data_IF_631982486142
#
_entry.id   IF_631982486142
#
_cell.length_a   1.000
_cell.length_b   1.000
_cell.length_c   1.000
_cell.angle_alpha   90.00
_cell.angle_beta   90.00
_cell.angle_gamma   90.00
#
_symmetry.space_group_name_H-M   'P 1'
#
loop_
_entity.id
_entity.type
_entity.pdbx_description
1 polymer ?
#
# COMPACT_ATOMS: atom_id res chain seq x y z
N UNK A 1 6.93 4.40 -13.02
CA UNK A 1 6.05 4.35 -11.95
C UNK A 1 6.99 3.28 -11.19
N UNK A 2 7.49 3.11 -10.08
CA UNK A 2 8.79 2.10 -9.97
C UNK A 2 7.30 1.15 -9.10
N UNK A 3 7.41 -0.20 -9.69
CA UNK A 3 7.42 -1.08 -9.31
C UNK A 3 8.16 -1.35 -7.78
N UNK A 4 7.06 -1.37 -6.76
CA UNK A 4 7.01 -2.09 -5.62
C UNK A 4 7.66 -3.26 -5.08
N UNK A 5 8.62 -3.81 -5.99
CA UNK A 5 8.69 -5.31 -6.27
C UNK A 5 8.79 -5.94 -4.60
N UNK A 6 7.28 -6.19 -4.54
CA UNK A 6 7.17 -7.12 -3.11
C UNK A 6 7.98 -8.45 -3.00
N UNK A 7 9.09 -8.66 -2.57
CA UNK A 7 9.39 -9.83 -2.75
C UNK A 7 8.93 -11.25 -2.46
N UNK A 8 8.26 -12.31 -3.04
CA UNK A 8 8.07 -13.60 -3.20
C UNK A 8 7.94 -13.57 -1.75
N UNK A 9 7.27 -13.63 -0.79
CA UNK A 9 7.45 -14.17 0.53
C UNK A 9 7.11 -13.33 1.70
N UNK A 10 6.58 -11.63 1.24
CA UNK A 10 5.89 -10.91 2.33
C UNK A 10 4.65 -11.30 2.60
N UNK A 11 3.85 -11.39 3.65
CA UNK A 11 2.66 -12.13 3.72
C UNK A 11 1.75 -10.76 4.49
N UNK A 12 2.61 -9.99 5.39
CA UNK A 12 1.92 -9.21 6.03
C UNK A 12 3.42 -7.90 6.40
N UNK A 13 2.48 -6.91 6.00
CA UNK A 13 3.35 -5.23 6.50
C UNK A 13 2.47 -4.45 7.57
N UNK A 14 3.01 -4.53 8.40
CA UNK A 14 2.91 -3.74 9.36
C UNK A 14 2.90 -2.34 9.89
N UNK A 15 2.05 -1.22 9.52
CA UNK A 15 2.35 0.07 9.64
C UNK A 15 2.31 0.48 11.56
N UNK A 16 3.29 0.60 11.99
CA UNK A 16 2.79 0.73 13.39
C UNK A 16 2.97 2.28 13.44
N UNK A 17 1.85 2.61 13.98
CA UNK A 17 2.13 4.33 14.61
C UNK A 17 2.67 4.42 15.69
N UNK A 18 3.62 5.07 15.28
CA UNK A 18 4.77 5.28 16.82
C UNK A 18 3.73 6.71 17.68
N UNK A 19 4.16 5.73 18.93
CA UNK A 19 3.61 7.02 19.90
C UNK A 19 4.84 8.17 20.46
N UNK A 20 4.39 9.18 19.85
CA UNK A 20 4.78 9.80 20.22
C UNK A 20 4.38 11.29 21.10
N UNK A 21 5.00 11.24 22.67
CA UNK A 21 4.20 12.01 23.67
C UNK A 21 4.83 13.56 23.40
N UNK A 22 4.42 14.82 23.60
CA UNK A 22 4.73 16.05 23.69
C UNK A 22 5.57 16.41 24.78
N UNK A 23 6.48 16.81 24.63
CA UNK A 23 6.86 17.30 25.80
C UNK A 23 7.87 18.45 25.68
N UNK A 24 7.47 19.79 26.16
CA UNK A 24 7.99 20.97 25.84
C UNK A 24 8.51 21.10 24.14
N UNK A 25 6.95 21.16 23.80
CA UNK A 25 6.36 21.45 22.21
C UNK A 25 7.26 20.81 21.38
N UNK A 26 7.79 19.85 21.52
CA UNK A 26 8.58 18.18 20.84
C UNK A 26 8.08 17.13 20.88
N UNK A 27 7.83 16.38 20.04
CA UNK A 27 7.23 15.02 19.60
C UNK A 27 8.57 14.30 20.19
N UNK A 28 8.45 13.49 20.95
CA UNK A 28 9.42 12.34 21.72
C UNK A 28 8.78 11.07 22.09
N UNK A 29 9.64 10.11 21.42
CA UNK A 29 9.29 8.95 22.32
C UNK A 29 10.44 8.36 23.09
N UNK A 30 9.63 7.76 24.04
CA UNK A 30 10.27 6.80 24.98
C UNK A 30 10.75 5.57 24.38
N UNK A 31 12.17 5.55 24.01
CA UNK A 31 12.35 4.03 23.87
C UNK A 31 13.25 3.79 24.87
N UNK A 32 12.86 2.60 25.64
CA UNK A 32 13.32 2.12 26.91
C UNK A 32 13.58 2.82 27.87
N UNK A 33 14.43 3.23 28.38
CA UNK A 33 15.02 4.65 29.19
C UNK A 33 15.02 6.11 28.55
N UNK A 34 15.44 5.83 27.53
CA UNK A 34 15.87 7.21 26.69
C UNK A 34 14.51 7.84 25.91
N UNK A 35 14.73 9.35 26.03
CA UNK A 35 13.69 10.29 25.49
C UNK A 35 14.14 10.39 24.00
N UNK A 36 14.02 9.93 22.74
CA UNK A 36 14.13 10.01 21.63
C UNK A 36 13.59 11.46 20.86
N UNK A 37 14.51 12.41 19.90
CA UNK A 37 13.24 13.39 19.49
C UNK A 37 12.57 12.67 18.05
N UNK A 38 11.17 12.70 18.23
CA UNK A 38 10.40 12.17 16.97
C UNK A 38 10.33 13.44 16.21
N UNK A 39 10.72 13.21 14.75
CA UNK A 39 10.47 13.91 13.32
C UNK A 39 9.25 13.53 12.88
N UNK A 40 8.37 14.70 12.67
CA UNK A 40 6.74 14.08 11.84
C UNK A 40 6.73 13.63 10.44
N UNK A 41 7.73 13.50 9.49
CA UNK A 41 8.04 12.97 8.49
C UNK A 41 8.22 11.76 8.34
N UNK A 42 8.65 11.26 9.81
CA UNK A 42 9.64 9.84 9.91
C UNK A 42 8.36 8.51 9.90
N UNK A 43 8.23 8.17 9.19
CA UNK A 43 7.45 6.47 8.93
C UNK A 43 8.22 4.94 9.17
N UNK A 44 7.74 4.66 10.04
CA UNK A 44 7.83 3.26 10.74
C UNK A 44 7.09 2.08 9.79
N UNK A 45 7.82 1.07 8.64
CA UNK A 45 7.07 0.16 8.06
C UNK A 45 7.98 -0.72 8.54
N UNK A 46 7.13 -2.28 9.55
CA UNK A 46 7.47 -3.68 9.68
C UNK A 46 6.99 -4.62 8.71
N UNK A 47 7.89 -5.32 8.26
CA UNK A 47 7.43 -6.87 7.12
C UNK A 47 7.52 -7.79 8.07
N UNK A 48 6.45 -8.90 7.80
CA UNK A 48 6.82 -10.28 8.54
C UNK A 48 6.86 -11.09 7.01
N UNK A 49 6.99 -12.54 7.40
CA UNK A 49 7.08 -13.62 6.71
C UNK A 49 6.15 -14.47 6.91
N UNK A 50 5.49 -14.10 7.93
CA UNK A 50 4.96 -15.18 8.79
C UNK A 50 2.97 -14.81 8.17
N UNK A 51 2.75 -16.02 7.96
CA UNK A 51 2.02 -16.32 6.83
C UNK A 51 0.53 -16.08 7.78
N UNK A 52 0.42 -16.13 9.14
CA UNK A 52 -0.40 -15.82 9.98
C UNK A 52 -0.24 -15.14 10.96
N UNK A 53 0.63 -14.08 11.58
CA UNK A 53 0.80 -13.36 12.57
C UNK A 53 0.09 -13.55 13.26
N UNK A 54 -0.02 -13.74 15.00
CA UNK A 54 -1.28 -13.40 15.87
C UNK A 54 -0.88 -12.26 17.22
N UNK A 55 -1.20 -11.32 16.55
CA UNK A 55 -0.51 -9.88 17.59
C UNK A 55 -2.10 -9.82 18.62
N UNK A 56 -1.21 -9.33 19.66
CA UNK A 56 -1.95 -9.04 20.83
C UNK A 56 -2.91 -7.90 20.22
N UNK A 57 -4.33 -7.59 21.06
CA UNK A 57 -4.95 -6.61 20.60
C UNK A 57 -4.35 -5.13 20.92
N UNK A 58 -3.25 -4.86 22.07
CA UNK A 58 -3.03 -3.73 22.14
C UNK A 58 -2.45 -3.33 20.76
N UNK A 59 -1.28 -4.66 20.29
CA UNK A 59 -0.74 -3.99 19.10
C UNK A 59 -1.60 -3.80 17.16
N UNK A 60 -2.70 -4.44 17.29
CA UNK A 60 -3.55 -4.54 16.42
C UNK A 60 -4.15 -3.18 16.69
N UNK A 61 -4.66 -2.78 17.60
CA UNK A 61 -5.20 -1.58 17.53
C UNK A 61 -4.37 -0.07 17.45
N UNK A 62 -3.22 -0.61 17.29
CA UNK A 62 -1.94 0.49 17.31
C UNK A 62 -1.34 0.60 15.82
N UNK A 63 -1.76 -0.21 15.41
CA UNK A 63 -0.73 -0.91 13.98
C UNK A 63 -2.04 -0.58 12.91
N UNK A 64 -1.64 -0.23 11.17
CA UNK A 64 -2.52 -0.56 10.20
C UNK A 64 -1.82 -2.04 9.80
N UNK A 65 -2.62 -3.10 9.79
CA UNK A 65 -2.17 -4.54 9.29
C UNK A 65 -1.98 -4.35 7.74
N UNK A 66 -1.94 -4.59 6.91
CA UNK A 66 -1.64 -4.82 5.62
C UNK A 66 -1.15 -6.20 5.23
N UNK A 67 -2.43 -6.98 4.66
CA UNK A 67 -2.58 -8.50 3.96
C UNK A 67 -1.72 -8.51 3.00
N UNK A 68 -0.31 -8.70 2.24
CA UNK A 68 -0.27 -8.60 1.01
C UNK A 68 0.25 -10.36 0.26
N UNK A 69 -0.65 -11.02 1.19
CA UNK A 69 -0.41 -12.76 0.77
C UNK A 69 -1.61 -12.59 -0.86
N UNK A 70 -0.56 -12.72 -1.32
CA UNK A 70 -0.64 -13.25 -3.05
C UNK A 70 -1.69 -14.81 -2.50
N UNK A 71 -3.21 -14.43 -3.36
CA UNK A 71 -4.06 -15.38 -3.55
C UNK A 71 -4.16 -16.17 -4.69
N UNK A 72 -3.80 -17.77 -4.73
CA UNK A 72 -3.94 -18.28 -6.11
C UNK A 72 -4.50 -17.44 -7.19
N UNK A 73 -5.30 -17.39 -7.22
CA UNK A 73 -6.11 -17.03 -8.35
C UNK A 73 -5.58 -15.42 -8.73
N UNK A 74 -4.93 -14.53 -7.83
CA UNK A 74 -4.69 -13.21 -8.24
C UNK A 74 -3.04 -13.36 -8.90
N UNK A 75 -2.46 -14.65 -8.64
CA UNK A 75 -0.98 -15.37 -9.21
C UNK A 75 -1.95 -15.79 -10.44
N UNK A 76 -2.77 -16.48 -10.51
CA UNK A 76 -3.05 -16.96 -12.35
C UNK A 76 -3.80 -15.88 -12.96
N UNK A 77 -4.11 -14.73 -12.80
CA UNK A 77 -4.37 -13.40 -13.47
C UNK A 77 -2.84 -12.63 -13.69
N UNK A 78 -1.99 -12.62 -12.57
CA UNK A 78 -0.65 -11.79 -13.13
C UNK A 78 -0.29 -12.54 -14.35
N UNK A 79 -0.04 -13.99 -13.84
CA UNK A 79 0.90 -14.99 -15.01
C UNK A 79 0.18 -14.55 -16.33
N UNK A 80 -1.15 -14.89 -16.35
CA UNK A 80 -1.69 -15.05 -17.62
C UNK A 80 -2.00 -13.25 -18.18
N UNK A 81 -1.64 -11.97 -17.54
CA UNK A 81 -1.27 -10.83 -18.13
C UNK A 81 -0.26 -10.88 -18.65
N UNK A 82 0.94 -11.66 -17.69
CA UNK A 82 2.35 -11.58 -18.66
C UNK A 82 2.35 -12.50 -19.99
N UNK A 83 1.76 -13.72 -20.19
CA UNK A 83 1.55 -14.58 -21.19
C UNK A 83 0.79 -13.56 -22.43
N UNK A 84 -0.09 -13.39 -21.82
CA UNK A 84 -1.21 -12.52 -23.03
C UNK A 84 -0.33 -11.35 -23.55
N UNK A 85 0.39 -10.72 -22.95
CA UNK A 85 1.62 -9.53 -23.28
C UNK A 85 2.59 -10.01 -24.13
N UNK A 86 2.97 -11.16 -24.28
CA UNK A 86 3.99 -11.77 -24.80
C UNK A 86 3.45 -12.51 -25.96
N UNK A 87 2.44 -12.79 -26.03
CA UNK A 87 1.61 -13.91 -26.73
C UNK A 87 0.81 -13.05 -28.42
N UNK A 88 -0.22 -11.75 -27.28
CA UNK A 88 -1.08 -10.76 -28.08
C UNK A 88 -0.36 -9.41 -27.54
N UNK A 89 0.65 -8.85 -28.33
CA UNK A 89 0.73 -7.09 -27.10
C UNK A 89 -0.31 -6.59 -27.76
N UNK A 90 -0.62 -6.56 -29.09
CA UNK A 90 -1.72 -6.15 -29.62
C UNK A 90 -2.62 -5.58 -28.98
N UNK A 91 -3.58 -6.81 -28.29
CA UNK A 91 -4.84 -6.64 -27.55
C UNK A 91 -4.35 -5.98 -25.89
N UNK A 92 -3.18 -6.17 -25.91
CA UNK A 92 -2.75 -5.43 -24.13
C UNK A 92 -2.59 -3.59 -25.17
N UNK A 93 -2.13 -3.51 -25.56
CA UNK A 93 -2.23 -2.15 -26.16
C UNK A 93 -3.65 -1.50 -26.38
N UNK A 94 -4.49 -2.09 -27.09
CA UNK A 94 -5.93 -1.83 -27.49
C UNK A 94 -6.84 -1.55 -25.36
N UNK A 95 -6.46 -2.30 -24.48
CA UNK A 95 -6.54 -2.34 -22.98
C UNK A 95 -6.27 -1.39 -22.36
N UNK A 96 -4.99 -0.64 -22.61
CA UNK A 96 -4.33 0.43 -21.82
C UNK A 96 -4.54 1.72 -22.85
N UNK A 97 -4.96 1.46 -23.81
CA UNK A 97 -5.77 2.60 -24.28
C UNK A 97 -6.92 3.06 -23.79
N UNK A 98 -7.61 1.99 -23.77
CA UNK A 98 -9.28 1.90 -23.06
C UNK A 98 -8.70 2.68 -21.40
N UNK A 99 -8.26 2.34 -21.02
CA UNK A 99 -8.38 2.69 -19.81
C UNK A 99 -7.64 3.80 -19.00
N UNK A 100 -6.71 4.26 -20.18
CA UNK A 100 -6.40 5.59 -20.46
C UNK A 100 -7.73 6.55 -20.62
N UNK A 101 -8.91 6.39 -21.62
CA UNK A 101 -9.52 6.89 -22.22
C UNK A 101 -10.46 6.77 -20.66
N UNK A 102 -11.21 5.50 -20.47
CA UNK A 102 -12.01 5.82 -19.28
C UNK A 102 -11.77 6.64 -17.87
N UNK A 103 -10.62 6.10 -17.73
CA UNK A 103 -9.61 7.20 -16.63
C UNK A 103 -10.15 9.05 -17.06
N UNK A 104 -9.67 9.50 -18.50
CA UNK A 104 -9.90 10.56 -18.63
C UNK A 104 -11.61 10.75 -18.64
N UNK A 105 -12.47 9.91 -19.29
CA UNK A 105 -13.98 10.37 -19.31
C UNK A 105 -14.22 10.71 -17.84
N UNK A 106 -13.94 9.90 -17.01
CA UNK A 106 -14.31 9.75 -15.11
C UNK A 106 -14.03 10.83 -14.81
N UNK A 107 -12.94 11.82 -14.87
CA UNK A 107 -12.55 12.88 -14.86
C UNK A 107 -13.46 14.39 -15.21
N UNK A 108 -13.31 13.95 -17.04
CA UNK A 108 -14.80 14.65 -17.16
C UNK A 108 -15.90 14.92 -16.74
N UNK A 109 -16.16 13.78 -16.48
CA UNK A 109 -17.82 13.61 -15.71
C UNK A 109 -17.83 14.74 -14.43
N UNK A 110 -16.60 13.84 -13.90
CA UNK A 110 -16.76 14.83 -12.25
C UNK A 110 -16.16 16.32 -12.28
N UNK A 111 -15.57 16.59 -13.46
CA UNK A 111 -15.47 17.83 -13.64
C UNK A 111 -16.63 18.79 -14.37
N UNK A 112 -17.47 17.96 -15.11
CA UNK A 112 -19.17 18.39 -15.73
C UNK A 112 -19.94 18.70 -14.59
N UNK A 113 -19.87 17.78 -13.20
CA UNK A 113 -20.74 17.64 -12.26
C UNK A 113 -20.21 18.78 -11.37
N UNK A 114 -19.23 19.00 -11.10
CA UNK A 114 -18.72 20.19 -10.41
C UNK A 114 -18.82 21.39 -10.83
N UNK A 115 -18.59 21.53 -11.79
CA UNK A 115 -19.74 23.08 -12.99
C UNK A 115 -20.69 23.28 -12.49
N UNK A 116 -21.79 22.46 -12.45
CA UNK A 116 -23.49 22.55 -12.41
C UNK A 116 -23.83 22.39 -10.92
N UNK A 117 -22.92 22.16 -9.84
CA UNK A 117 -23.12 22.37 -8.35
C UNK A 117 -22.54 23.55 -7.84
#
# INVERSE_FOLDING_TARGET
MRELLIPRGIIGLQLQYVFSDCVENQLMIKFNEKMISYHDKFRLFITTKLANPHYAPEISTKTTLCNFAIKEQGLEDQLLGIVVRKEKPQLEEQKDNLVFTIASNKRTLKELEDKIL
#
